data_IF_103748128677
#
_entry.id   IF_103748128677
#
_cell.length_a   1.000
_cell.length_b   1.000
_cell.length_c   1.000
_cell.angle_alpha   90.00
_cell.angle_beta   90.00
_cell.angle_gamma   90.00
#
_symmetry.space_group_name_H-M   'P 1'
#
loop_
_entity.id
_entity.type
_entity.pdbx_description
1 polymer ?
#
# COMPACT_ATOMS: atom_id res chain seq x y z
N UNK A 1 -1.50 -15.39 4.67
CA UNK A 1 -1.34 -15.39 2.87
C UNK A 1 -2.18 -14.54 2.56
N UNK A 2 -1.54 -13.62 1.93
CA UNK A 2 -2.26 -12.45 0.93
C UNK A 2 -2.79 -12.82 0.04
N UNK A 3 -4.47 -12.95 -0.67
CA UNK A 3 -5.26 -13.34 -1.14
C UNK A 3 -5.78 -12.40 -2.44
N UNK A 4 -7.02 -12.56 -3.04
CA UNK A 4 -7.54 -11.47 -3.63
C UNK A 4 -8.57 -10.37 -2.85
N UNK A 5 -8.72 -10.91 -1.84
CA UNK A 5 -9.69 -10.31 -0.78
C UNK A 5 -8.80 -9.18 0.24
N UNK A 6 -7.60 -9.60 0.51
CA UNK A 6 -6.82 -8.56 1.13
C UNK A 6 -6.58 -7.20 0.25
N UNK A 7 -6.45 -8.00 -0.48
CA UNK A 7 -6.08 -6.63 -1.78
C UNK A 7 -6.98 -5.81 -2.45
N UNK A 8 -8.26 -6.78 -2.62
CA UNK A 8 -9.50 -5.86 -3.13
C UNK A 8 -9.87 -4.63 -1.82
N UNK A 9 -9.44 -5.28 -0.52
CA UNK A 9 -9.85 -4.75 1.02
C UNK A 9 -8.68 -3.36 0.80
N UNK A 10 -7.78 -3.62 0.25
CA UNK A 10 -6.84 -2.90 0.48
C UNK A 10 -7.08 -1.50 -1.14
N UNK A 11 -7.45 -2.15 -2.18
CA UNK A 11 -7.79 -1.10 -3.32
C UNK A 11 -8.70 0.44 -2.79
N UNK A 12 -9.78 0.11 -1.55
CA UNK A 12 -10.27 0.69 -1.00
C UNK A 12 -9.79 1.79 -0.21
N UNK A 13 -8.70 2.04 0.30
CA UNK A 13 -7.77 3.16 1.10
C UNK A 13 -7.76 3.77 0.50
N UNK A 14 -7.98 4.10 -0.85
CA UNK A 14 -8.07 5.52 -1.73
C UNK A 14 -8.94 6.08 -1.09
N UNK A 15 -10.79 5.82 -1.54
CA UNK A 15 -11.89 6.15 -0.93
C UNK A 15 -11.83 6.29 0.51
N UNK A 16 -11.13 5.49 1.30
CA UNK A 16 -10.74 6.10 2.40
C UNK A 16 -10.08 7.46 3.04
N UNK A 17 -9.39 7.79 2.52
CA UNK A 17 -8.89 9.07 2.36
C UNK A 17 -9.48 9.83 1.60
N UNK A 18 -10.42 9.76 0.45
CA UNK A 18 -10.92 10.92 0.01
C UNK A 18 -11.82 11.58 0.89
N UNK A 19 -12.57 10.45 1.90
CA UNK A 19 -13.87 10.27 2.76
C UNK A 19 -13.68 10.95 4.14
N UNK A 20 -12.04 10.90 4.42
CA UNK A 20 -11.20 11.17 5.96
C UNK A 20 -11.68 9.96 6.87
N UNK A 21 -12.31 8.74 6.39
CA UNK A 21 -12.83 7.74 6.61
C UNK A 21 -11.36 6.96 7.90
N UNK A 22 -11.59 6.59 9.18
CA UNK A 22 -10.99 6.13 9.69
C UNK A 22 -10.47 4.15 9.91
N UNK A 23 -11.17 3.89 8.67
CA UNK A 23 -10.94 2.54 8.42
C UNK A 23 -10.09 2.44 7.61
N UNK A 24 -9.39 3.35 7.07
CA UNK A 24 -8.26 3.99 6.83
C UNK A 24 -6.77 3.22 7.10
N UNK A 25 -6.94 2.78 8.66
CA UNK A 25 -5.90 2.74 9.80
C UNK A 25 -5.93 1.03 9.33
N UNK A 26 -6.78 0.53 9.39
CA UNK A 26 -7.00 -0.74 9.38
C UNK A 26 -6.44 -1.48 7.77
N UNK A 27 -6.75 -0.77 6.62
CA UNK A 27 -5.82 -1.35 5.71
C UNK A 27 -4.36 -0.96 5.86
N UNK A 28 -4.21 0.37 6.10
CA UNK A 28 -2.42 0.59 6.75
C UNK A 28 -1.81 -0.98 7.50
N UNK A 29 -2.53 -1.29 7.94
CA UNK A 29 -2.18 -2.40 8.62
C UNK A 29 -2.07 -3.78 8.01
N UNK A 30 -2.92 -4.12 6.89
CA UNK A 30 -3.61 -5.36 5.75
C UNK A 30 -2.52 -4.94 4.97
N UNK A 31 -1.85 -4.02 4.57
CA UNK A 31 -0.37 -3.34 3.65
C UNK A 31 0.55 -3.37 4.53
N UNK A 32 1.10 -3.41 5.65
CA UNK A 32 1.86 -4.07 6.13
C UNK A 32 2.03 -4.95 6.58
N UNK A 33 1.13 -5.67 6.71
CA UNK A 33 1.01 -7.45 6.59
C UNK A 33 1.61 -7.78 5.28
N UNK A 34 0.99 -6.96 4.34
CA UNK A 34 1.15 -7.98 3.24
C UNK A 34 2.79 -7.81 2.84
N UNK A 35 3.68 -6.48 3.24
CA UNK A 35 5.10 -6.29 3.15
C UNK A 35 5.70 -7.47 3.73
N UNK A 36 5.32 -8.11 5.00
CA UNK A 36 5.81 -8.94 5.43
C UNK A 36 6.15 -10.87 4.89
N UNK A 37 5.06 -10.60 3.90
CA UNK A 37 4.64 -11.62 3.15
C UNK A 37 4.81 -11.75 1.32
N UNK A 38 5.73 -10.72 1.45
CA UNK A 38 5.77 -9.96 -0.23
C UNK A 38 6.38 -10.75 -1.18
N UNK A 39 7.28 -11.98 -0.63
CA UNK A 39 8.64 -12.81 -1.46
C UNK A 39 7.20 -14.14 -1.90
N UNK A 40 6.34 -14.34 -1.14
CA UNK A 40 5.03 -15.71 -1.07
C UNK A 40 4.02 -14.67 -1.93
N UNK A 41 3.53 -13.15 -2.06
CA UNK A 41 2.59 -12.82 -2.92
C UNK A 41 2.33 -13.32 -4.26
N UNK A 42 1.58 -13.46 -5.13
CA UNK A 42 1.46 -13.55 -6.63
C UNK A 42 2.15 -12.75 -7.05
N UNK A 43 2.63 -12.52 -8.28
CA UNK A 43 2.97 -11.03 -9.43
C UNK A 43 1.60 -10.54 -9.53
N UNK A 44 0.75 -11.05 -10.22
CA UNK A 44 -0.58 -10.23 -10.39
C UNK A 44 -1.18 -9.47 -9.03
N UNK A 45 -1.00 -10.03 -8.14
CA UNK A 45 -1.30 -9.47 -6.70
C UNK A 45 -0.74 -8.35 -6.14
N UNK A 46 0.90 -8.52 -6.42
CA UNK A 46 1.95 -7.45 -6.15
C UNK A 46 2.04 -6.36 -7.59
N UNK A 47 1.18 -6.76 -8.45
CA UNK A 47 0.93 -5.58 -9.69
C UNK A 47 -0.15 -4.74 -9.02
N UNK A 48 -1.33 -4.81 -8.04
CA UNK A 48 -2.23 -4.34 -7.98
C UNK A 48 -1.96 -3.39 -6.89
N UNK A 49 -1.41 -4.12 -5.92
CA UNK A 49 -1.09 -3.67 -4.78
C UNK A 49 0.19 -2.16 -4.77
N UNK A 50 0.73 -2.17 -5.81
CA UNK A 50 2.05 -1.45 -6.48
C UNK A 50 1.06 -0.32 -7.14
N UNK A 51 -0.07 -0.46 -7.38
CA UNK A 51 -0.67 0.28 -8.11
C UNK A 51 -1.48 1.37 -7.41
N UNK A 52 -2.19 0.80 -6.13
CA UNK A 52 -2.52 1.30 -4.94
C UNK A 52 -1.12 2.54 -4.46
N UNK A 53 0.00 1.64 -3.78
CA UNK A 53 0.58 2.55 -3.90
C UNK A 53 1.04 3.76 -4.29
N UNK A 54 0.78 3.49 -5.65
CA UNK A 54 1.41 4.46 -6.31
C UNK A 54 0.48 5.95 -6.43
N UNK A 55 -0.33 5.22 -6.54
CA UNK A 55 -2.05 5.91 -6.36
C UNK A 55 -1.99 7.15 -5.32
N UNK A 56 -1.61 6.67 -3.76
CA UNK A 56 -1.14 6.69 -2.50
C UNK A 56 -0.41 8.05 -2.42
N UNK A 57 1.22 7.60 -3.11
CA UNK A 57 2.26 8.32 -3.06
C UNK A 57 1.74 9.59 -3.85
N UNK A 58 1.36 9.61 -4.80
CA UNK A 58 1.09 10.65 -5.57
C UNK A 58 -0.30 11.82 -5.31
N UNK A 59 -1.07 11.16 -4.43
CA UNK A 59 -2.37 12.09 -4.04
C UNK A 59 -2.42 12.27 -2.73
N UNK A 60 -2.06 12.08 -2.31
CA UNK A 60 -2.27 11.40 -0.31
C UNK A 60 -1.02 11.65 0.45
N UNK A 61 0.05 11.40 0.22
CA UNK A 61 1.43 11.38 0.80
C UNK A 61 1.66 12.70 1.77
N UNK A 62 0.88 13.49 1.68
CA UNK A 62 1.26 14.41 2.97
C UNK A 62 -0.32 15.32 3.09
N UNK A 63 -1.27 14.12 3.30
CA UNK A 63 -2.67 14.28 3.72
C UNK A 63 -3.06 14.36 5.37
N UNK A 64 -2.03 13.25 5.77
CA UNK A 64 -2.65 13.05 7.48
C UNK A 64 -1.38 13.01 8.35
N UNK A 65 -0.71 13.23 9.45
CA UNK A 65 0.02 13.92 10.25
C UNK A 65 0.49 13.10 10.98
N UNK A 66 -0.74 11.43 11.38
CA UNK A 66 -0.47 10.83 12.41
C UNK A 66 0.62 9.94 12.14
N UNK A 67 1.32 9.30 13.33
CA UNK A 67 2.67 8.46 12.63
C UNK A 67 2.55 7.09 12.12
N UNK A 68 1.13 6.65 12.29
CA UNK A 68 1.09 5.52 11.37
C UNK A 68 1.00 5.45 9.75
N UNK A 69 0.30 6.64 9.49
CA UNK A 69 0.25 6.97 8.05
C UNK A 69 1.65 7.18 7.70
N UNK A 70 2.69 8.09 8.24
CA UNK A 70 4.32 8.72 8.23
C UNK A 70 4.55 6.71 7.55
N UNK A 71 4.57 6.61 8.50
CA UNK A 71 5.41 5.19 8.52
C UNK A 71 4.93 4.24 7.31
N UNK A 72 3.33 4.25 7.28
CA UNK A 72 3.04 3.87 5.79
C UNK A 72 3.32 4.52 4.64
N UNK A 73 3.41 5.58 4.48
CA UNK A 73 4.12 6.34 3.42
C UNK A 73 5.32 5.79 2.90
N UNK A 74 6.47 5.69 4.14
CA UNK A 74 7.61 5.51 4.44
C UNK A 74 7.87 3.57 3.43
N UNK A 75 7.04 3.16 3.85
CA UNK A 75 6.97 1.79 3.35
C UNK A 75 6.30 1.40 2.08
N UNK A 76 5.57 1.94 1.87
CA UNK A 76 5.02 1.93 0.02
C UNK A 76 6.12 2.22 -0.58
N UNK A 77 6.90 3.80 0.17
CA UNK A 77 7.64 4.44 -1.29
C UNK A 77 9.15 3.25 -1.16
N UNK A 78 9.21 2.88 -0.42
CA UNK A 78 10.30 2.35 -0.08
C UNK A 78 10.26 0.84 -1.47
N UNK A 79 9.31 0.46 -0.61
CA UNK A 79 9.19 -1.15 -1.91
C UNK A 79 8.88 -0.34 -3.23
N UNK A 80 8.06 0.79 -3.78
CA UNK A 80 8.21 0.94 -5.03
C UNK A 80 9.65 1.46 -5.67
N UNK A 81 10.57 1.84 -5.00
CA UNK A 81 11.85 1.73 -5.24
C UNK A 81 12.65 0.40 -5.65
N UNK A 82 12.60 -0.41 -4.63
CA UNK A 82 13.02 -1.91 -4.61
C UNK A 82 12.50 -2.30 -6.25
N UNK A 83 10.74 -2.28 -6.81
CA UNK A 83 10.32 -2.46 -7.17
C UNK A 83 11.00 -1.82 -9.05
N UNK A 84 11.19 -0.47 -8.74
CA UNK A 84 11.49 -0.33 -9.77
C UNK A 84 13.05 -0.39 -10.50
N UNK A 85 14.12 -0.38 -9.47
CA UNK A 85 15.31 -0.84 -9.09
C UNK A 85 15.25 -2.67 -9.95
N UNK A 86 14.52 -3.45 -9.61
CA UNK A 86 14.23 -4.76 -10.04
C UNK A 86 14.08 -4.80 -11.56
N UNK A 87 13.15 -3.91 -11.52
CA UNK A 87 12.80 -4.02 -13.56
C UNK A 87 13.37 -3.26 -14.69
N UNK A 88 14.32 -2.06 -13.76
CA UNK A 88 15.89 -2.08 -14.51
C UNK A 88 17.00 -2.38 -14.69
N UNK A 89 17.34 -3.27 -14.14
CA UNK A 89 18.02 -4.78 -13.58
C UNK A 89 17.92 -5.95 -14.91
#
# INVERSE_FOLDING_TARGET
MVTDYEVKKYEYIIDYFETDDSTDIQEIYNREGMEKEWDTIPEHLKKRILAVDAIVLEHHADDFDYQIFKDYIKLIRNRQNIEKERQNS
#
